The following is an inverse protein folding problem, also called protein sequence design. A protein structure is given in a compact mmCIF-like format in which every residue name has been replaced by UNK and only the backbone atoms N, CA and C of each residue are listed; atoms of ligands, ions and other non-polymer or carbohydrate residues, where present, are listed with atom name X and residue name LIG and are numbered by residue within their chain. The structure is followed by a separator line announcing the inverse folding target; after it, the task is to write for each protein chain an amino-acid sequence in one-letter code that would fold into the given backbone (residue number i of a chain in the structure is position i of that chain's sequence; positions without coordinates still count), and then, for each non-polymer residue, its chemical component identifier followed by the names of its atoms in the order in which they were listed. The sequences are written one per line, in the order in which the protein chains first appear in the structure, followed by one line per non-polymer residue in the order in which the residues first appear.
data_IF_248022047499
#
_entry.id   IF_248022047499
#
_cell.length_a   1.000
_cell.length_b   1.000
_cell.length_c   1.000
_cell.angle_alpha   90.00
_cell.angle_beta   90.00
_cell.angle_gamma   90.00
#
_symmetry.space_group_name_H-M   'P 1'
#
loop_
_entity.id
_entity.type
_entity.pdbx_description
1 polymer ?
#
# COMPACT_ATOMS: atom_id res chain seq x y z
N UNK A 1 21.87 11.23 0.88
CA UNK A 1 20.20 11.28 1.79
C UNK A 1 20.32 12.23 3.28
N UNK A 2 19.48 12.88 3.51
CA UNK A 2 20.07 13.48 5.15
C UNK A 2 19.55 12.66 6.00
N UNK A 3 20.09 12.29 7.27
CA UNK A 3 20.51 11.84 8.34
C UNK A 3 18.64 11.78 8.59
N UNK A 4 18.12 10.69 8.87
CA UNK A 4 16.56 10.79 9.67
C UNK A 4 16.61 11.15 10.97
N UNK A 5 15.58 11.97 11.37
CA UNK A 5 14.98 12.21 12.43
C UNK A 5 14.79 11.27 13.78
N UNK A 6 15.25 11.29 14.45
CA UNK A 6 14.59 9.84 15.84
C UNK A 6 13.73 11.00 16.91
N UNK A 7 12.74 10.66 17.05
CA UNK A 7 11.93 11.93 17.88
C UNK A 7 10.85 10.96 18.59
N UNK A 8 10.55 11.51 20.02
CA UNK A 8 9.63 10.66 20.74
C UNK A 8 8.15 10.83 20.16
N UNK A 9 7.41 9.84 20.64
CA UNK A 9 5.67 10.00 19.58
C UNK A 9 4.65 9.81 21.04
N UNK A 10 4.82 10.42 21.89
CA UNK A 10 4.51 9.67 23.21
C UNK A 10 5.51 8.80 24.57
N UNK A 11 4.37 8.33 25.25
CA UNK A 11 6.02 7.82 26.32
C UNK A 11 6.25 6.03 26.00
N UNK A 12 5.46 5.31 25.25
CA UNK A 12 5.39 4.22 25.41
C UNK A 12 5.98 3.38 22.80
N UNK A 13 6.31 4.69 22.42
CA UNK A 13 6.75 5.12 20.91
C UNK A 13 7.71 6.19 20.72
N UNK A 14 8.17 5.51 19.64
CA UNK A 14 9.50 6.35 19.28
C UNK A 14 9.22 6.25 17.08
N UNK A 15 9.66 7.41 16.38
CA UNK A 15 9.27 7.69 15.56
C UNK A 15 10.41 7.65 14.62
N UNK A 16 10.98 6.89 13.41
CA UNK A 16 12.30 7.26 12.57
C UNK A 16 11.72 7.97 11.47
N UNK A 17 11.69 9.17 11.69
CA UNK A 17 11.22 10.21 10.06
C UNK A 17 12.11 10.44 9.40
N UNK A 18 12.07 9.87 8.08
CA UNK A 18 12.97 10.43 6.75
C UNK A 18 13.17 11.65 6.03
N UNK A 19 12.71 11.70 5.43
CA UNK A 19 13.16 13.33 4.46
C UNK A 19 11.72 13.50 3.98
N UNK A 20 10.80 14.84 4.37
CA UNK A 20 9.67 15.03 3.77
C UNK A 20 9.06 15.29 2.12
N UNK A 21 8.96 14.29 1.82
CA UNK A 21 8.70 13.33 0.14
C UNK A 21 8.13 12.31 0.51
N UNK A 22 6.73 11.94 -0.65
CA UNK A 22 6.66 10.30 -0.73
C UNK A 22 7.31 10.56 -2.25
N UNK A 23 8.43 9.25 -1.71
CA UNK A 23 9.54 8.81 -2.45
C UNK A 23 9.37 7.18 -2.46
N UNK A 24 9.61 6.07 -3.62
CA UNK A 24 9.84 5.06 -3.32
C UNK A 24 11.07 4.33 -2.51
N UNK A 25 12.19 5.52 -2.87
CA UNK A 25 13.21 4.80 -2.03
C UNK A 25 13.44 5.37 -0.39
N UNK A 26 12.76 6.05 -0.10
CA UNK A 26 12.56 6.28 1.55
C UNK A 26 11.70 5.23 1.58
N UNK A 27 10.74 5.05 1.39
CA UNK A 27 9.39 3.59 1.60
C UNK A 27 10.46 2.42 1.69
N UNK A 28 11.11 2.01 0.51
CA UNK A 28 12.00 0.99 1.09
C UNK A 28 12.91 1.24 1.96
N UNK A 29 13.51 2.25 2.55
CA UNK A 29 14.35 2.21 3.33
C UNK A 29 13.70 2.07 5.02
N UNK A 30 12.10 2.71 5.11
CA UNK A 30 11.54 2.43 5.82
C UNK A 30 11.15 0.79 6.18
N UNK A 31 10.98 0.41 4.97
CA UNK A 31 10.47 -1.12 5.03
C UNK A 31 11.72 -1.95 5.52
N UNK A 32 12.77 -1.79 5.16
CA UNK A 32 14.18 -2.29 4.66
C UNK A 32 14.52 -2.45 6.74
N UNK A 33 14.44 -1.05 6.97
CA UNK A 33 14.54 -0.86 8.52
C UNK A 33 13.10 -1.40 9.44
N UNK A 34 12.87 -1.92 9.30
CA UNK A 34 11.23 -2.48 9.51
C UNK A 34 11.86 -3.89 9.80
N UNK A 35 12.10 -4.67 8.26
CA UNK A 35 12.41 -5.69 8.18
C UNK A 35 13.76 -6.18 8.98
N UNK A 36 14.45 -5.33 9.38
CA UNK A 36 16.02 -5.37 10.13
C UNK A 36 15.47 -5.39 11.78
N UNK A 37 14.63 -5.09 12.23
CA UNK A 37 14.48 -4.60 13.14
C UNK A 37 13.72 -5.73 13.86
N UNK A 38 12.59 -6.42 13.01
CA UNK A 38 11.89 -7.49 13.12
C UNK A 38 12.87 -8.62 13.04
N UNK A 39 13.65 -9.25 12.18
CA UNK A 39 14.72 -9.82 12.16
C UNK A 39 15.79 -9.99 13.63
N UNK A 40 16.16 -8.64 14.09
CA UNK A 40 17.28 -8.33 15.44
C UNK A 40 16.21 -9.02 16.51
N UNK A 41 14.90 -8.26 16.53
CA UNK A 41 14.17 -8.85 17.42
C UNK A 41 14.56 -8.08 19.02
N UNK A 42 14.65 -6.88 18.62
CA UNK A 42 15.58 -5.88 19.74
C UNK A 42 14.16 -5.92 21.31
N UNK A 43 15.54 -6.36 22.18
CA UNK A 43 14.98 -6.27 23.57
C UNK A 43 13.74 -4.97 23.54
N UNK A 44 12.68 -5.38 23.94
CA UNK A 44 11.53 -4.33 24.62
C UNK A 44 10.96 -3.81 23.42
N UNK A 45 11.45 -3.81 22.27
CA UNK A 45 10.86 -3.23 21.04
C UNK A 45 9.36 -4.21 21.18
N UNK A 46 8.22 -4.09 20.88
CA UNK A 46 6.50 -5.01 20.77
C UNK A 46 6.08 -4.67 19.37
N UNK A 47 6.05 -3.37 18.28
CA UNK A 47 5.99 -3.31 17.20
C UNK A 47 6.06 -2.95 16.31
N UNK A 48 6.44 -2.82 15.34
CA UNK A 48 7.07 -1.92 14.19
C UNK A 48 5.83 -1.89 13.52
N UNK A 49 5.75 -0.56 12.76
CA UNK A 49 4.65 0.50 12.03
C UNK A 49 5.22 1.54 10.76
N UNK A 50 5.93 0.39 10.00
CA UNK A 50 5.99 1.47 8.60
C UNK A 50 4.98 2.40 7.79
N UNK A 51 5.19 3.33 7.66
CA UNK A 51 4.21 4.14 6.75
C UNK A 51 4.54 5.69 6.53
N UNK A 52 4.70 5.16 4.61
CA UNK A 52 5.47 5.97 4.03
C UNK A 52 6.73 6.32 4.71
N UNK A 53 6.94 7.63 5.02
CA UNK A 53 8.32 8.28 5.42
C UNK A 53 8.54 8.02 6.46
N UNK A 54 7.71 7.19 7.26
CA UNK A 54 8.01 7.22 9.09
C UNK A 54 8.26 5.40 8.95
N UNK A 55 8.68 5.09 10.08
CA UNK A 55 9.14 4.37 10.73
C UNK A 55 8.41 4.36 12.81
N UNK A 56 7.22 3.70 12.77
CA UNK A 56 6.75 3.84 14.44
C UNK A 56 7.25 2.70 14.85
N UNK A 57 7.81 3.20 16.06
CA UNK A 57 8.57 2.01 17.12
C UNK A 57 7.72 1.85 18.35
N UNK A 58 6.81 1.08 18.82
CA UNK A 58 6.45 0.49 19.92
C UNK A 58 7.81 -0.31 20.78
N UNK A 59 7.37 0.60 21.86
CA UNK A 59 8.37 -0.15 23.14
C UNK A 59 8.14 -0.32 24.66
N UNK A 60 8.04 -1.50 25.38
CA UNK A 60 7.84 -1.45 26.75
C UNK A 60 9.04 -0.78 27.53
N UNK A 61 8.29 0.34 28.28
CA UNK A 61 9.70 1.34 28.97
C UNK A 61 10.44 0.77 29.97
N UNK A 62 9.55 -0.14 30.70
CA UNK A 62 10.17 -1.54 31.46
C UNK A 62 11.78 -2.10 31.22
N UNK A 63 11.43 -2.25 29.84
CA UNK A 63 12.52 -3.21 29.26
C UNK A 63 13.27 -2.23 29.05
N UNK A 64 13.49 -1.38 27.93
CA UNK A 64 14.03 -0.52 27.02
C UNK A 64 13.60 0.79 27.12
N UNK A 65 14.77 1.51 26.96
CA UNK A 65 14.70 3.01 27.00
C UNK A 65 14.80 4.20 25.99
N UNK A 66 14.19 4.93 25.84
CA UNK A 66 14.58 6.02 24.18
C UNK A 66 16.24 6.34 23.96
N UNK A 67 17.03 6.28 25.30
CA UNK A 67 18.38 6.23 24.48
C UNK A 67 18.90 4.86 23.81
N UNK A 68 18.81 4.23 24.60
CA UNK A 68 19.32 2.88 24.03
C UNK A 68 18.15 2.35 22.72
N UNK A 69 17.37 2.29 22.72
CA UNK A 69 16.38 2.30 21.34
C UNK A 69 17.23 3.13 20.45
N UNK A 70 17.12 4.71 20.57
CA UNK A 70 17.41 5.47 19.46
C UNK A 70 18.76 4.93 19.15
N UNK A 71 19.62 4.85 20.05
CA UNK A 71 21.37 3.88 19.70
C UNK A 71 21.55 2.64 18.80
N UNK A 72 20.50 2.26 18.94
CA UNK A 72 20.40 0.77 18.84
C UNK A 72 19.14 0.94 16.77
N UNK A 73 18.50 1.48 17.03
CA UNK A 73 18.23 2.22 15.60
C UNK A 73 19.52 2.90 14.57
N UNK A 74 20.10 3.83 15.15
CA UNK A 74 21.13 4.58 14.43
C UNK A 74 22.28 3.58 14.38
N UNK A 75 22.42 2.42 14.29
CA UNK A 75 23.81 1.38 14.33
C UNK A 75 23.02 0.51 13.25
N UNK A 76 21.52 0.49 13.55
CA UNK A 76 20.90 -0.36 12.05
C UNK A 76 21.03 0.29 10.87
N UNK A 77 20.86 1.90 11.23
CA UNK A 77 21.15 2.58 9.99
C UNK A 77 22.14 2.28 9.23
N UNK A 78 23.31 2.57 10.57
CA UNK A 78 24.46 2.92 9.43
C UNK A 78 25.42 1.85 8.65
N UNK A 79 24.49 0.86 8.81
CA UNK A 79 25.20 -0.63 8.02
C UNK A 79 24.19 -0.57 6.61
N UNK A 80 24.27 0.93 6.29
CA UNK A 80 23.62 1.25 5.14
C UNK A 80 23.81 0.30 3.68
N UNK A 81 24.79 -0.63 3.36
CA UNK A 81 24.76 -0.56 2.08
C UNK A 81 24.35 -1.98 1.76
N UNK A 82 22.87 -2.71 2.46
CA UNK A 82 22.20 -3.55 2.10
C UNK A 82 20.62 -3.29 1.77
N UNK A 83 20.76 -2.09 2.41
CA UNK A 83 18.51 -2.04 2.16
C UNK A 83 18.25 -1.61 1.37
N UNK A 84 18.72 -1.65 -0.49
CA UNK A 84 18.18 -1.61 -1.65
C UNK A 84 17.73 -2.72 -1.75
N UNK A 85 16.59 -3.43 -1.67
CA UNK A 85 15.54 -4.63 -2.41
C UNK A 85 16.29 -4.24 -3.88
N UNK A 86 16.70 -5.35 -4.21
CA UNK A 86 17.05 -5.43 -6.25
C UNK A 86 15.69 -5.94 -6.56
N UNK A 87 14.87 -6.62 -5.71
CA UNK A 87 13.39 -7.37 -6.07
C UNK A 87 12.14 -6.64 -5.69
N UNK A 88 11.38 -7.00 -6.68
CA UNK A 88 9.85 -6.12 -6.67
C UNK A 88 9.01 -6.86 -6.97
N UNK A 89 8.14 -7.47 -5.36
CA UNK A 89 7.03 -8.54 -5.19
C UNK A 89 5.79 -7.60 -5.48
N UNK A 90 5.42 -7.76 -7.16
CA UNK A 90 3.94 -7.56 -7.76
C UNK A 90 2.72 -8.70 -7.24
N UNK A 91 1.69 -8.34 -6.65
CA UNK A 91 0.03 -8.82 -6.63
C UNK A 91 -0.75 -8.49 -7.49
N UNK A 92 -0.87 -9.26 -8.10
CA UNK A 92 -1.67 -8.84 -9.36
C UNK A 92 -2.96 -8.84 -9.05
N UNK A 93 -4.30 -8.06 -9.20
CA UNK A 93 -5.12 -7.79 -8.85
C UNK A 93 -6.34 -7.72 -9.98
N UNK A 94 -7.38 -8.91 -9.92
CA UNK A 94 -8.09 -8.61 -11.00
C UNK A 94 -8.98 -7.31 -10.47
N UNK A 95 -9.30 -6.87 -11.60
CA UNK A 95 -10.72 -5.27 -11.04
C UNK A 95 -11.61 -5.54 -12.42
N UNK A 96 -12.86 -5.39 -11.89
CA UNK A 96 -14.18 -4.93 -12.98
C UNK A 96 -14.59 -3.47 -13.00
N UNK A 97 -13.49 -2.56 -13.99
CA UNK A 97 -14.70 -1.39 -14.30
C UNK A 97 -15.63 -1.32 -14.68
N UNK A 98 -16.95 -2.49 -14.63
CA UNK A 98 -18.26 -2.20 -14.87
C UNK A 98 -18.92 -1.02 -14.18
N UNK A 99 -19.92 -0.57 -14.68
CA UNK A 99 -20.53 0.50 -13.73
C UNK A 99 -21.41 0.52 -13.15
N UNK A 100 -21.63 -1.32 -12.57
CA UNK A 100 -21.95 -1.36 -11.30
C UNK A 100 -21.06 -1.50 -10.35
N UNK A 101 -20.56 -1.26 -10.23
CA UNK A 101 -19.08 -1.30 -9.46
C UNK A 101 -18.11 -0.16 -9.57
N UNK A 102 -18.21 0.89 -10.15
CA UNK A 102 -17.94 2.13 -10.73
C UNK A 102 -18.62 3.01 -10.65
N UNK A 103 -19.25 3.70 -9.63
CA UNK A 103 -20.19 4.02 -9.61
C UNK A 103 -19.69 5.81 -9.73
N UNK A 104 -18.69 5.90 -9.73
CA UNK A 104 -17.72 7.67 -9.60
C UNK A 104 -17.12 7.51 -11.30
N UNK A 105 -16.93 6.42 -11.96
CA UNK A 105 -16.21 6.24 -13.38
C UNK A 105 -16.93 7.08 -14.26
N UNK A 106 -17.95 7.86 -14.46
CA UNK A 106 -18.63 8.81 -15.14
C UNK A 106 -18.73 10.19 -14.72
N UNK A 107 -17.88 10.66 -13.72
CA UNK A 107 -18.01 11.32 -12.94
C UNK A 107 -16.49 11.94 -12.85
N UNK A 108 -15.61 11.25 -12.98
CA UNK A 108 -13.83 10.54 -13.14
C UNK A 108 -13.86 11.28 -14.70
N UNK A 109 -14.75 10.81 -15.51
CA UNK A 109 -14.59 10.92 -16.80
C UNK A 109 -14.88 12.33 -17.60
N UNK A 110 -15.86 13.23 -16.97
CA UNK A 110 -15.85 14.37 -16.57
C UNK A 110 -14.87 15.73 -16.38
N UNK A 111 -14.57 14.50 -15.08
CA UNK A 111 -13.27 15.45 -13.95
C UNK A 111 -11.55 15.35 -14.87
N UNK A 112 -11.28 14.41 -15.52
CA UNK A 112 -10.28 14.31 -16.17
C UNK A 112 -10.62 14.78 -17.76
N UNK A 113 -11.57 14.45 -18.20
CA UNK A 113 -11.84 14.77 -19.50
C UNK A 113 -11.43 13.59 -20.19
N UNK A 114 -11.04 12.39 -19.83
CA UNK A 114 -10.63 10.91 -20.44
C UNK A 114 -12.02 10.51 -20.84
N UNK A 115 -11.96 9.29 -21.78
CA UNK A 115 -12.73 8.54 -21.98
C UNK A 115 -13.07 7.42 -20.67
N UNK A 116 -13.88 6.58 -20.65
CA UNK A 116 -13.96 5.96 -19.29
C UNK A 116 -12.67 4.82 -20.13
N UNK A 117 -12.64 4.08 -20.72
CA UNK A 117 -11.51 3.51 -21.77
C UNK A 117 -10.10 3.90 -21.32
N UNK A 118 -9.81 5.11 -21.46
CA UNK A 118 -8.84 5.63 -21.27
C UNK A 118 -8.32 5.79 -19.66
N UNK A 119 -9.13 5.82 -18.79
CA UNK A 119 -9.14 6.12 -17.60
C UNK A 119 -9.15 4.45 -17.07
N UNK A 120 -9.43 3.34 -17.36
CA UNK A 120 -8.91 2.14 -17.11
C UNK A 120 -7.80 1.94 -17.41
N UNK A 121 -7.32 2.33 -18.69
CA UNK A 121 -6.00 1.89 -19.08
C UNK A 121 -5.03 2.72 -18.25
N UNK A 122 -5.15 3.50 -18.05
CA UNK A 122 -4.02 4.54 -17.62
C UNK A 122 -4.17 4.12 -15.75
N UNK A 123 -5.25 3.71 -15.11
CA UNK A 123 -5.42 2.88 -14.00
C UNK A 123 -4.58 1.83 -13.80
N UNK A 124 -5.00 0.80 -14.72
CA UNK A 124 -4.21 -0.50 -14.55
C UNK A 124 -2.78 -0.86 -15.32
N UNK A 125 -2.61 0.11 -16.28
CA UNK A 125 -1.47 0.36 -16.93
C UNK A 125 -0.01 0.32 -16.57
N UNK A 126 -0.06 0.35 -15.13
CA UNK A 126 1.25 0.46 -13.88
C UNK A 126 1.08 -0.55 -12.76
N UNK A 127 2.55 -0.04 -12.02
CA UNK A 127 2.26 -0.70 -10.57
C UNK A 127 2.39 0.17 -9.34
N UNK A 128 1.56 0.01 -8.51
CA UNK A 128 1.62 0.68 -7.32
C UNK A 128 2.29 0.40 -6.08
N UNK A 129 2.97 1.10 -5.75
CA UNK A 129 3.69 0.93 -4.67
C UNK A 129 2.91 0.68 -3.09
N UNK A 130 2.85 -0.28 -2.20
CA UNK A 130 1.93 0.02 -0.89
C UNK A 130 2.96 0.80 -0.05
N UNK A 131 2.38 1.76 0.17
CA UNK A 131 3.30 2.96 0.86
C UNK A 131 2.54 2.46 2.49
N UNK A 132 1.55 2.06 2.79
CA UNK A 132 1.26 1.58 4.20
C UNK A 132 0.04 1.15 4.11
N UNK A 133 -0.68 0.09 5.29
CA UNK A 133 -1.58 -0.51 5.38
C UNK A 133 -1.89 -0.03 6.49
N UNK A 134 -3.66 0.00 6.83
CA UNK A 134 -4.08 0.75 8.18
C UNK A 134 -5.76 1.31 7.25
N UNK A 135 -6.14 2.05 8.63
CA UNK A 135 -7.35 2.28 8.03
C UNK A 135 -8.37 1.03 8.00
N UNK A 136 -8.09 -0.01 7.51
CA UNK A 136 -9.17 -1.10 8.10
C UNK A 136 -7.85 -2.70 7.97
N UNK A 137 -7.84 -3.52 8.58
CA UNK A 137 -7.22 -4.86 8.00
C UNK A 137 -7.32 -5.12 7.09
N UNK A 138 -5.46 -4.76 6.17
CA UNK A 138 -5.76 -5.35 4.76
C UNK A 138 -5.82 -4.11 3.95
N UNK A 139 -6.14 -2.62 4.47
CA UNK A 139 -6.42 -1.70 3.48
C UNK A 139 -4.89 -0.99 2.95
N UNK A 140 -5.02 -0.74 2.15
CA UNK A 140 -2.98 -0.68 0.95
C UNK A 140 -3.44 0.71 0.77
N UNK A 141 -2.66 1.63 0.91
CA UNK A 141 -2.58 2.85 0.43
C UNK A 141 -1.69 3.15 -0.53
N UNK A 142 -2.00 3.30 -1.88
CA UNK A 142 -1.26 2.99 -3.12
C UNK A 142 -0.74 4.33 -3.83
N UNK A 143 0.27 4.30 -3.73
CA UNK A 143 0.97 5.49 -4.55
C UNK A 143 1.55 5.33 -6.11
N UNK A 144 1.66 6.54 -6.49
CA UNK A 144 1.91 6.56 -8.35
C UNK A 144 0.49 6.81 -9.04
N UNK A 145 -0.71 7.26 -8.57
CA UNK A 145 -1.47 7.59 -9.35
C UNK A 145 -1.37 8.57 -10.53
N UNK A 146 -1.29 8.42 -12.02
CA UNK A 146 -1.55 8.92 -12.54
C UNK A 146 -2.06 10.95 -12.20
N UNK A 147 -1.47 11.41 -12.31
CA UNK A 147 -1.87 13.22 -12.09
C UNK A 147 -3.43 13.25 -13.02
N UNK A 148 -3.48 12.91 -13.93
CA UNK A 148 -4.85 13.06 -14.78
C UNK A 148 -6.40 12.38 -14.32
N UNK A 149 -5.54 11.23 -13.14
CA UNK A 149 -6.68 10.53 -12.40
C UNK A 149 -6.85 11.35 -11.22
N UNK A 150 -5.68 12.17 -10.69
CA UNK A 150 -6.21 13.03 -9.36
C UNK A 150 -7.69 13.80 -9.58
N UNK A 151 -8.53 13.28 -8.21
CA UNK A 151 -10.06 13.24 -8.25
C UNK A 151 -9.99 13.81 -6.50
N UNK A 152 -11.14 14.67 -5.96
CA UNK A 152 -11.07 14.75 -4.89
C UNK A 152 -12.04 13.85 -4.16
N UNK A 153 -12.02 13.49 -2.63
CA UNK A 153 -12.62 12.65 -2.38
C UNK A 153 -14.18 13.76 -2.44
N UNK A 154 -15.68 12.57 -2.33
CA UNK A 154 -16.47 13.38 -1.84
C UNK A 154 -16.79 14.31 -0.75
N UNK A 155 -17.75 15.00 -0.90
CA UNK A 155 -17.86 15.86 -0.10
C UNK A 155 -18.55 15.32 1.08
N UNK A 156 -19.58 14.18 1.00
CA UNK A 156 -20.35 13.56 1.78
C UNK A 156 -20.03 12.28 1.53
N UNK A 157 -19.28 11.74 2.32
CA UNK A 157 -19.02 9.78 2.27
C UNK A 157 -19.82 9.48 2.36
N UNK A 158 -19.93 8.11 1.59
CA UNK A 158 -20.70 7.06 1.13
C UNK A 158 -20.79 6.29 3.13
N UNK A 159 -22.28 5.66 3.69
CA UNK A 159 -22.42 5.38 4.68
C UNK A 159 -22.14 3.44 4.47
N UNK A 160 -21.80 3.32 3.45
CA UNK A 160 -21.00 1.93 2.88
C UNK A 160 -20.52 1.92 1.90
N UNK A 161 -19.26 1.23 1.69
CA UNK A 161 -18.87 0.79 0.31
C UNK A 161 -18.54 -0.75 0.84
N UNK A 162 -18.70 -1.66 -0.19
CA UNK A 162 -18.85 -2.84 -0.32
C UNK A 162 -17.24 -3.21 -0.28
N UNK A 163 -16.95 -4.51 0.68
CA UNK A 163 -15.92 -5.07 0.10
C UNK A 163 -15.25 -5.42 -1.23
N UNK A 164 -14.07 -4.82 -1.73
CA UNK A 164 -13.65 -5.56 -3.10
C UNK A 164 -13.38 -4.13 -3.40
N UNK A 165 -14.07 -2.74 -2.73
CA UNK A 165 -14.15 -1.79 -4.07
C UNK A 165 -13.26 -1.52 -4.09
N UNK A 166 -12.67 -0.52 -5.41
CA UNK A 166 -11.64 0.07 -5.46
C UNK A 166 -11.63 1.45 -5.76
N UNK A 167 -10.97 2.32 -5.47
CA UNK A 167 -11.36 4.18 -5.33
C UNK A 167 -10.18 4.90 -5.34
N UNK A 168 -10.39 5.65 -5.72
CA UNK A 168 -9.44 7.12 -5.76
C UNK A 168 -9.77 8.16 -5.03
N UNK A 169 -8.89 8.63 -4.35
CA UNK A 169 -9.12 10.03 -3.54
C UNK A 169 -7.96 11.13 -3.33
N UNK A 170 -7.69 12.09 -4.32
CA UNK A 170 -6.67 13.04 -4.27
C UNK A 170 -5.71 11.93 -4.74
N UNK A 171 -4.23 12.46 -4.90
CA UNK A 171 -3.45 11.60 -5.75
C UNK A 171 -2.97 9.76 -5.23
N UNK A 172 -4.03 9.50 -4.68
CA UNK A 172 -4.08 8.08 -4.15
C UNK A 172 -5.26 7.15 -4.85
N UNK A 173 -4.46 5.95 -4.90
CA UNK A 173 -5.73 4.89 -5.07
C UNK A 173 -5.55 3.60 -4.08
N UNK A 174 -6.37 2.54 -3.92
CA UNK A 174 -6.51 1.81 -2.65
C UNK A 174 -7.81 1.21 -2.91
N UNK A 175 -8.02 0.13 -2.00
CA UNK A 175 -8.75 -1.15 -2.26
C UNK A 175 -9.49 -1.36 -0.97
N UNK A 176 -10.78 -1.58 -0.47
CA UNK A 176 -11.43 -1.75 0.67
C UNK A 176 -11.49 -3.15 0.86
N UNK A 177 -10.95 -3.97 1.72
CA UNK A 177 -10.89 -5.20 2.05
C UNK A 177 -11.93 -5.97 2.65
N UNK A 178 -12.85 -4.90 3.23
CA UNK A 178 -13.96 -4.93 4.16
C UNK A 178 -15.13 -3.94 4.09
N UNK A 179 -16.31 -4.00 4.05
CA UNK A 179 -17.34 -2.92 4.50
C UNK A 179 -17.21 -2.14 5.10
N UNK A 180 -17.32 -0.96 4.57
CA UNK A 180 -17.00 0.55 5.58
C UNK A 180 -17.46 1.11 4.75
N UNK A 181 -17.42 3.03 5.65
CA UNK A 181 -18.17 3.88 4.92
C UNK A 181 -17.27 4.86 4.36
N UNK A 182 -16.62 4.71 3.45
CA UNK A 182 -16.05 5.89 3.03
C UNK A 182 -15.80 7.28 2.26
N UNK A 183 -15.29 8.08 1.50
CA UNK A 183 -15.43 9.33 0.60
C UNK A 183 -15.13 8.98 -0.84
N UNK A 184 -14.04 7.66 -0.99
CA UNK A 184 -13.12 7.90 -1.74
C UNK A 184 -14.27 7.36 -3.48
N UNK A 185 -14.05 7.58 -4.29
CA UNK A 185 -14.65 7.65 -6.10
C UNK A 185 -13.67 6.22 -6.12
N UNK A 186 -15.41 6.07 -6.30
CA UNK A 186 -15.58 3.78 -6.63
C UNK A 186 -15.43 4.00 -8.10
N UNK A 187 -14.20 3.39 -8.69
CA UNK A 187 -13.74 3.06 -9.92
C UNK A 187 -14.28 1.70 -10.54
N UNK A 188 -14.17 0.67 -9.65
CA UNK A 188 -13.87 -0.22 -9.87
C UNK A 188 -14.38 -1.73 -8.96
N UNK A 189 -14.36 -2.78 -8.64
CA UNK A 189 -14.07 -3.79 -7.67
C UNK A 189 -13.07 -4.48 -7.97
N UNK A 190 -12.73 -5.38 -6.72
CA UNK A 190 -12.06 -7.15 -7.22
C UNK A 190 -12.95 -8.15 -6.73
N UNK A 191 -12.81 -9.09 -6.92
CA UNK A 191 -13.34 -10.55 -6.55
C UNK A 191 -12.70 -10.96 -5.87
N UNK A 192 -11.92 -10.68 -4.96
CA UNK A 192 -10.70 -11.19 -4.24
C UNK A 192 -10.96 -10.78 -2.89
N UNK A 193 -10.80 -11.96 -2.08
CA UNK A 193 -10.41 -11.58 -0.45
C UNK A 193 -9.34 -11.28 0.06
N UNK A 194 -8.81 -9.64 -0.16
CA UNK A 194 -8.06 -8.91 0.43
C UNK A 194 -7.33 -9.03 1.91
N UNK A 195 -7.79 -9.43 2.89
CA UNK A 195 -7.98 -10.04 3.98
C UNK A 195 -8.82 -11.22 4.68
N UNK A 196 -8.31 -12.21 4.75
CA UNK A 196 -9.50 -13.48 5.34
C UNK A 196 -8.88 -13.97 7.14
N UNK A 197 -8.92 -13.56 7.99
CA UNK A 197 -8.45 -14.37 8.75
C UNK A 197 -8.00 -15.53 9.60
N UNK A 198 -8.85 -16.66 8.58
CA UNK A 198 -8.47 -17.76 8.39
C UNK A 198 -7.73 -18.46 7.70
N UNK A 199 -7.37 -17.44 6.87
CA UNK A 199 -6.26 -18.17 5.67
C UNK A 199 -4.83 -18.51 6.44
N UNK A 200 -3.75 -18.77 6.30
CA UNK A 200 -2.40 -18.71 6.73
C UNK A 200 -1.84 -18.13 6.82
N UNK A 201 -1.56 -17.27 5.69
CA UNK A 201 -1.54 -15.61 5.66
C UNK A 201 -2.58 -14.71 5.47
N UNK A 202 -3.27 -14.11 6.68
CA UNK A 202 -4.16 -13.54 6.32
C UNK A 202 -4.14 -12.13 5.60
N UNK A 203 -3.31 -11.73 5.19
CA UNK A 203 -3.33 -10.59 4.63
C UNK A 203 -2.40 -10.74 2.88
N UNK A 204 -3.10 -10.65 2.07
CA UNK A 204 -2.83 -10.64 0.14
C UNK A 204 -1.15 -10.43 0.18
N UNK A 205 -1.18 -8.85 0.47
CA UNK A 205 -0.42 -8.07 0.40
C UNK A 205 0.37 -7.33 1.69
N UNK A 206 1.79 -6.69 1.36
CA UNK A 206 1.98 -5.91 3.12
C UNK A 206 2.85 -4.87 2.31
N UNK A 207 3.58 -4.33 3.07
CA UNK A 207 3.81 -2.43 3.07
C UNK A 207 5.24 -2.95 1.92
N UNK A 208 5.51 -2.46 0.91
CA UNK A 208 6.51 -2.33 0.35
C UNK A 208 6.21 -3.25 -0.97
N UNK A 209 5.08 -4.17 -0.74
CA UNK A 209 4.60 -4.95 -1.88
C UNK A 209 4.22 -3.85 -3.42
N UNK A 210 3.77 -4.22 -4.20
CA UNK A 210 3.44 -3.31 -5.49
C UNK A 210 1.95 -4.18 -6.24
N UNK A 211 1.25 -3.35 -6.13
CA UNK A 211 0.05 -3.69 -6.56
C UNK A 211 -0.05 -3.39 -8.41
N UNK A 212 -0.42 -4.56 -9.09
CA UNK A 212 -0.66 -4.61 -10.32
C UNK A 212 -2.31 -4.81 -10.44
N UNK A 213 -3.19 -3.86 -11.48
CA UNK A 213 -4.25 -4.11 -11.49
C UNK A 213 -5.02 -4.51 -12.71
N UNK A 214 -5.57 -5.63 -12.70
CA UNK A 214 -5.76 -6.20 -13.90
C UNK A 214 -6.86 -6.10 -14.39
N UNK A 215 -7.12 -5.69 -15.38
CA UNK A 215 -9.29 -5.37 -15.75
C UNK A 215 -9.45 -6.84 -16.16
N UNK A 216 -10.64 -7.45 -15.87
CA UNK A 216 -11.33 -8.36 -16.26
C UNK A 216 -12.43 -7.80 -16.61
N UNK A 217 -13.76 -8.98 -16.98
CA UNK A 217 -15.05 -8.87 -17.87
C UNK A 217 -15.38 -8.66 -16.61
N UNK A 218 -16.94 -8.44 -16.65
CA UNK A 218 -17.73 -9.25 -15.66
C UNK A 218 -17.93 -10.64 -15.34
N UNK A 219 -17.94 -11.28 -16.66
CA UNK A 219 -17.94 -13.02 -16.64
C UNK A 219 -16.80 -12.97 -15.83
N UNK A 220 -15.78 -12.66 -15.77
CA UNK A 220 -14.19 -13.17 -15.15
C UNK A 220 -14.62 -12.45 -13.77
N UNK A 221 -15.06 -11.55 -13.71
CA UNK A 221 -15.26 -11.45 -12.30
C UNK A 221 -15.79 -12.19 -11.34
N UNK A 222 -17.16 -12.50 -11.84
CA UNK A 222 -18.14 -13.45 -11.20
C UNK A 222 -17.63 -14.76 -11.38
N UNK A 223 -16.85 -15.48 -12.46
CA UNK A 223 -15.85 -16.73 -11.76
C UNK A 223 -14.82 -16.54 -10.94
N UNK A 224 -14.23 -15.42 -11.10
CA UNK A 224 -12.88 -15.38 -9.89
C UNK A 224 -13.67 -15.70 -8.81
N UNK A 225 -14.74 -14.57 -8.34
CA UNK A 225 -15.78 -14.28 -7.19
C UNK A 225 -16.23 -15.89 -6.83
N UNK A 226 -16.42 -17.08 -7.28
CA UNK A 226 -16.74 -17.99 -7.34
C UNK A 226 -15.74 -19.15 -6.60
N UNK A 227 -14.76 -18.83 -7.22
CA UNK A 227 -13.16 -19.65 -6.98
C UNK A 227 -12.66 -18.95 -5.67
N UNK A 228 -12.66 -17.89 -5.52
CA UNK A 228 -12.40 -17.51 -4.01
C UNK A 228 -13.02 -18.00 -3.09
N UNK A 229 -14.43 -18.55 -3.12
CA UNK A 229 -15.40 -18.95 -2.48
C UNK A 229 -15.20 -20.33 -2.00
N UNK A 230 -14.75 -20.96 -3.08
CA UNK A 230 -14.62 -22.29 -3.16
C UNK A 230 -13.05 -22.80 -2.29
N UNK A 231 -12.31 -20.94 -2.44
CA UNK A 231 -10.68 -21.43 -1.97
C UNK A 231 -9.93 -22.03 -3.28
N UNK A 232 -10.46 -22.21 -4.43
CA UNK A 232 -9.47 -22.65 -5.73
C UNK A 232 -8.69 -21.84 -6.16
N UNK A 233 -8.66 -20.25 -6.35
CA UNK A 233 -8.43 -18.92 -6.99
C UNK A 233 -7.29 -18.95 -6.01
N UNK A 234 -5.82 -18.93 -6.59
CA UNK A 234 -4.89 -18.22 -5.94
C UNK A 234 -4.64 -17.18 -6.99
N UNK A 235 -4.02 -16.12 -6.08
CA UNK A 235 -4.03 -14.53 -5.94
C UNK A 235 -2.00 -14.86 -7.27
N UNK A 236 -2.04 -14.23 -8.77
CA UNK A 236 -0.86 -14.81 -9.09
C UNK A 236 0.30 -13.12 -8.21
N UNK A 237 1.21 -13.68 -8.20
CA UNK A 237 2.62 -12.99 -7.79
C UNK A 237 3.52 -13.41 -8.75
N UNK A 238 4.20 -12.40 -8.84
CA UNK A 238 5.61 -12.41 -8.99
C UNK A 238 7.01 -11.22 -8.90
N UNK A 239 8.21 -12.00 -9.22
CA UNK A 239 9.17 -11.23 -8.59
C UNK A 239 9.80 -10.32 -9.63
N UNK A 240 9.69 -9.05 -9.39
CA UNK A 240 10.31 -8.48 -10.89
C UNK A 240 11.55 -7.99 -10.62
N UNK A 241 12.86 -7.88 -10.88
CA UNK A 241 14.50 -7.24 -10.58
C UNK A 241 13.80 -5.32 -11.16
N UNK A 242 14.27 -4.81 -9.83
CA UNK A 242 14.08 -3.89 -10.20
C UNK A 242 15.72 -2.95 -11.05
N UNK A 243 15.55 -2.80 -11.96
CA UNK A 243 16.83 -2.74 -13.44
C UNK A 243 17.57 -0.79 -12.92
N UNK A 244 18.44 -0.16 -12.11
CA UNK A 244 18.42 0.89 -12.11
C UNK A 244 18.60 1.24 -13.58
N UNK A 245 17.58 2.60 -13.45
CA UNK A 245 17.28 2.99 -14.20
C UNK A 245 18.77 4.06 -14.57
N UNK A 246 19.23 4.04 -15.52
CA UNK A 246 20.43 4.69 -15.69
C UNK A 246 20.07 6.20 -16.23
N UNK A 247 20.14 7.39 -14.75
CA UNK A 247 19.86 8.43 -14.85
C UNK A 247 20.87 9.17 -16.12
N UNK A 248 21.01 8.85 -17.53
CA UNK A 248 21.12 9.58 -18.64
C UNK A 248 21.44 11.16 -18.16
N UNK A 249 22.71 11.34 -17.60
CA UNK A 249 22.94 13.08 -18.28
C UNK A 249 22.93 13.41 -19.28
N UNK A 250 22.07 14.12 -19.82
CA UNK A 250 21.79 14.90 -21.08
C UNK A 250 22.37 16.35 -20.44
#
# INVERSE_FOLDING_TARGET
MSEPSIVPAGDCALRVVFEDKIDPSINQLVNSLDKKMTEVSIPGVTETIPAFRVLTVLYDPEITDLITLTKTIRQLLSHHDNLESREKRVVHIPVCYDKAFGADLEDLSRHSGLSIEDIIAVHSGRDYLIYMMGFLPGFAYLGGLDPSLHMPRLDTPRTSIEAGAVGIAGSQTGMYPMASPGGWRLIGSTPMKLFDPKRDTPFLYETGDYIRFEPVSREDYDQIKADCREGIYKCQVTMEVVERGHSGNQ
#
